data_IF_397886899407
#
_entry.id   IF_397886899407
#
_cell.length_a   1.000
_cell.length_b   1.000
_cell.length_c   1.000
_cell.angle_alpha   90.00
_cell.angle_beta   90.00
_cell.angle_gamma   90.00
#
_symmetry.space_group_name_H-M   'P 1'
#
loop_
_entity.id
_entity.type
_entity.pdbx_description
1 polymer ?
#
# COMPACT_ATOMS: atom_id res chain seq x y z
N UNK A 1 -11.63 -4.20 -4.35
CA UNK A 1 -10.14 -3.44 -3.94
C UNK A 1 -10.15 -1.93 -3.73
N UNK A 2 -10.75 -1.50 -4.83
CA UNK A 2 -10.09 -0.21 -5.09
C UNK A 2 -11.14 1.04 -4.52
N UNK A 3 -12.38 0.45 -4.01
CA UNK A 3 -13.61 1.03 -2.93
C UNK A 3 -13.09 1.07 -1.47
N UNK A 4 -12.60 -0.01 -1.49
CA UNK A 4 -11.93 -0.26 -0.04
C UNK A 4 -10.68 0.66 0.49
N UNK A 5 -10.18 1.02 -0.55
CA UNK A 5 -8.81 1.72 -0.66
C UNK A 5 -9.28 3.60 -0.58
N UNK A 6 -10.17 3.42 -1.51
CA UNK A 6 -10.85 4.78 -1.50
C UNK A 6 -11.71 5.40 -0.32
N UNK A 7 -12.47 4.42 0.81
CA UNK A 7 -13.19 4.46 1.71
C UNK A 7 -11.97 4.50 2.83
N UNK A 8 -10.81 4.14 3.14
CA UNK A 8 -10.09 3.80 3.96
C UNK A 8 -9.36 5.57 3.87
N UNK A 9 -8.76 6.14 2.84
CA UNK A 9 -9.16 6.93 2.28
C UNK A 9 -9.14 8.41 2.69
N UNK A 10 -10.98 8.43 2.80
CA UNK A 10 -11.63 9.27 3.25
C UNK A 10 -11.65 9.64 4.87
N UNK A 11 -11.74 8.29 5.35
CA UNK A 11 -11.86 8.05 6.69
C UNK A 11 -10.35 9.06 7.11
N UNK A 12 -8.99 8.79 6.31
CA UNK A 12 -7.95 9.52 6.76
C UNK A 12 -7.79 10.46 6.36
N UNK A 13 -8.45 11.05 5.31
CA UNK A 13 -8.29 12.35 5.00
C UNK A 13 -9.28 13.68 6.03
N UNK A 14 -10.64 12.55 7.20
CA UNK A 14 -11.27 13.43 7.71
C UNK A 14 -10.55 13.48 8.83
N UNK A 15 -9.43 12.82 9.19
CA UNK A 15 -8.55 12.77 10.28
C UNK A 15 -7.31 14.31 10.46
N UNK A 16 -7.25 14.50 8.82
CA UNK A 16 -6.42 15.05 8.51
C UNK A 16 -4.97 14.99 8.17
N UNK A 17 -4.80 13.63 7.91
CA UNK A 17 -3.59 12.94 8.00
C UNK A 17 -3.36 12.06 6.21
N UNK A 18 -2.38 12.29 5.54
CA UNK A 18 -2.06 11.61 4.56
C UNK A 18 -2.06 10.35 4.12
N UNK A 19 -3.33 9.92 3.42
CA UNK A 19 -3.52 8.77 3.33
C UNK A 19 -1.84 7.98 2.72
N UNK A 20 -1.28 6.93 3.51
CA UNK A 20 0.00 6.54 3.35
C UNK A 20 -0.48 4.76 3.01
N UNK A 21 0.07 3.92 2.01
CA UNK A 21 -0.25 2.74 2.11
C UNK A 21 0.89 2.45 2.60
N UNK A 22 0.95 0.94 3.85
CA UNK A 22 2.20 0.57 4.03
C UNK A 22 1.86 -0.85 4.15
N UNK A 23 3.10 -1.38 3.04
CA UNK A 23 3.16 -2.69 2.69
C UNK A 23 3.99 -3.36 3.63
N UNK A 24 4.11 -4.39 4.32
CA UNK A 24 4.95 -5.44 4.54
C UNK A 24 5.22 -6.45 3.90
N UNK A 25 6.51 -7.01 3.15
CA UNK A 25 6.33 -8.36 2.68
C UNK A 25 6.99 -9.02 3.51
N UNK A 26 6.58 -10.30 3.51
CA UNK A 26 7.48 -11.20 4.36
C UNK A 26 8.57 -12.33 3.27
N UNK A 27 9.10 -13.12 4.04
CA UNK A 27 9.99 -14.03 3.14
C UNK A 27 9.46 -14.63 2.84
N UNK A 28 9.51 -14.96 1.15
CA UNK A 28 8.82 -15.72 0.08
C UNK A 28 8.03 -14.71 -0.51
N UNK A 29 7.64 -13.73 -0.26
CA UNK A 29 6.55 -12.77 -1.03
C UNK A 29 7.41 -12.65 -2.17
N UNK A 30 6.20 -13.02 -3.54
CA UNK A 30 7.03 -12.21 -4.71
C UNK A 30 6.57 -11.02 -5.09
N UNK A 31 7.60 -9.99 -5.75
CA UNK A 31 7.32 -8.49 -5.87
C UNK A 31 6.18 -8.67 -6.32
N UNK A 32 5.68 -9.26 -7.51
CA UNK A 32 4.65 -9.33 -8.09
C UNK A 32 3.36 -9.03 -7.38
N UNK A 33 3.07 -9.53 -6.59
CA UNK A 33 2.07 -9.44 -5.67
C UNK A 33 1.98 -8.03 -4.98
N UNK A 34 3.26 -7.50 -4.23
CA UNK A 34 3.48 -6.18 -3.58
C UNK A 34 3.20 -4.95 -5.38
N UNK A 35 3.58 -5.19 -5.96
CA UNK A 35 3.38 -4.31 -7.19
C UNK A 35 2.31 -4.23 -7.42
N UNK A 36 1.36 -5.40 -7.37
CA UNK A 36 -0.34 -4.73 -7.81
C UNK A 36 -1.19 -4.50 -6.67
N UNK A 37 -0.50 -4.44 -5.36
CA UNK A 37 -0.91 -3.37 -4.25
C UNK A 37 -0.76 -2.20 -4.53
N UNK A 38 0.42 -1.90 -4.57
CA UNK A 38 0.89 -0.20 -4.86
C UNK A 38 0.78 0.68 -6.48
N UNK A 39 0.26 -0.43 -7.38
CA UNK A 39 -0.73 0.06 -8.13
C UNK A 39 -1.89 0.28 -8.15
N UNK A 40 -2.96 -0.37 -7.23
CA UNK A 40 -4.19 -0.50 -6.83
C UNK A 40 -4.22 0.66 -6.15
N UNK A 41 -3.10 1.55 -5.06
CA UNK A 41 -3.43 2.15 -4.09
C UNK A 41 -2.69 3.17 -4.96
N UNK A 42 -2.25 3.12 -5.74
CA UNK A 42 -1.73 4.95 -7.24
C UNK A 42 -2.77 5.62 -7.54
N UNK A 43 -3.82 4.11 -8.17
CA UNK A 43 -5.00 4.26 -8.92
C UNK A 43 -6.41 5.00 -7.89
N UNK A 44 -5.82 4.78 -7.03
CA UNK A 44 -6.95 5.46 -5.82
C UNK A 44 -6.28 6.51 -5.32
N UNK A 45 -5.27 7.36 -6.07
CA UNK A 45 -4.98 8.45 -5.09
C UNK A 45 -4.06 8.41 -3.78
N UNK A 46 -3.27 7.28 -3.59
CA UNK A 46 -2.72 7.38 -2.70
C UNK A 46 -0.85 7.58 -3.03
N UNK A 47 -0.63 8.85 -2.56
CA UNK A 47 0.56 9.55 -3.12
C UNK A 47 1.74 8.76 -2.38
N UNK A 48 1.34 8.46 -1.68
CA UNK A 48 2.80 8.32 -0.32
C UNK A 48 2.74 6.48 -0.03
N UNK A 49 3.54 5.41 -0.77
CA UNK A 49 3.77 4.81 -0.21
C UNK A 49 5.03 3.95 0.74
N UNK A 50 4.68 3.15 1.84
CA UNK A 50 5.74 2.61 2.46
C UNK A 50 6.32 1.34 2.71
N UNK A 51 7.45 0.76 1.71
CA UNK A 51 7.00 -0.45 1.45
C UNK A 51 8.36 -1.15 2.19
N UNK A 52 8.35 -2.13 3.20
CA UNK A 52 8.90 -2.94 3.85
C UNK A 52 9.41 -4.48 3.46
N UNK A 53 10.74 -4.82 2.65
CA UNK A 53 10.50 -6.44 2.13
C UNK A 53 11.96 -6.66 3.06
N UNK A 54 10.88 -7.97 3.91
CA UNK A 54 12.49 -8.93 4.44
C UNK A 54 12.37 -9.78 3.55
N UNK A 55 13.96 -9.41 2.40
CA UNK A 55 14.60 -9.99 1.42
C UNK A 55 15.98 -10.72 2.48
N UNK A 56 15.79 -11.73 2.73
CA UNK A 56 16.99 -12.83 3.23
C UNK A 56 17.83 -13.08 1.68
N UNK A 57 19.08 -12.77 1.45
CA UNK A 57 19.89 -13.33 1.17
C UNK A 57 20.16 -14.53 1.44
N UNK A 58 19.82 -16.06 0.99
CA UNK A 58 20.10 -17.15 0.91
C UNK A 58 21.54 -17.37 -0.15
#
# INVERSE_FOLDING_TARGET
LMDFIKKEREKWDLKGQTARLHLRADEGVHFTYVRRAIRAAAAAGVNEVIFVSLYTRK
#
